data_IF_732179704715
#
_entry.id   IF_732179704715
#
_cell.length_a   1.000
_cell.length_b   1.000
_cell.length_c   1.000
_cell.angle_alpha   90.00
_cell.angle_beta   90.00
_cell.angle_gamma   90.00
#
_symmetry.space_group_name_H-M   'P 1'
#
loop_
_entity.id
_entity.type
_entity.pdbx_description
1 polymer ?
#
# COMPACT_ATOMS: atom_id res chain seq x y z
N UNK A 1 -9.90 -13.84 -16.26
CA UNK A 1 -9.32 -14.42 -14.82
C UNK A 1 -8.18 -14.08 -14.36
N UNK A 2 -7.80 -13.03 -12.77
CA UNK A 2 -6.78 -11.98 -12.83
C UNK A 2 -6.23 -13.34 -11.45
N UNK A 3 -4.86 -13.18 -11.98
CA UNK A 3 -4.34 -14.05 -10.75
C UNK A 3 -3.59 -13.28 -9.65
N UNK A 4 -4.24 -13.01 -8.55
CA UNK A 4 -3.28 -11.76 -7.67
C UNK A 4 -2.27 -12.66 -7.15
N UNK A 5 -0.95 -11.96 -7.13
CA UNK A 5 -0.14 -12.32 -6.42
C UNK A 5 0.36 -11.67 -5.09
N UNK A 6 0.09 -12.16 -3.97
CA UNK A 6 0.15 -11.36 -2.77
C UNK A 6 2.13 -11.83 -2.38
N UNK A 7 2.79 -10.81 -2.61
CA UNK A 7 4.08 -11.51 -2.03
C UNK A 7 4.16 -10.65 -0.82
N UNK A 8 4.51 -11.84 0.25
CA UNK A 8 4.80 -11.66 1.73
C UNK A 8 6.50 -11.79 1.54
N UNK A 9 7.47 -10.51 2.24
CA UNK A 9 8.25 -10.90 3.20
C UNK A 9 8.53 -11.39 4.25
N UNK A 10 8.94 -12.56 4.33
CA UNK A 10 9.55 -13.65 5.46
C UNK A 10 10.79 -13.80 5.79
N UNK A 11 11.52 -13.57 7.03
CA UNK A 11 12.51 -14.16 7.48
C UNK A 11 12.55 -15.77 7.16
N UNK A 12 11.64 -16.89 6.63
CA UNK A 12 11.95 -17.85 7.08
C UNK A 12 11.45 -18.52 5.85
N UNK A 13 12.68 -19.74 5.65
CA UNK A 13 12.89 -20.54 4.55
C UNK A 13 10.94 -20.90 4.01
N UNK A 14 11.20 -21.01 2.95
CA UNK A 14 9.61 -21.99 2.09
C UNK A 14 10.28 -22.93 1.19
N UNK A 15 9.52 -24.16 1.32
CA UNK A 15 9.97 -24.89 0.84
C UNK A 15 8.08 -25.34 0.15
N UNK A 16 8.53 -25.24 -1.79
CA UNK A 16 7.33 -25.46 -2.66
C UNK A 16 7.39 -26.96 -3.07
N UNK A 17 6.82 -27.60 -3.02
CA UNK A 17 6.16 -28.98 -3.23
C UNK A 17 4.61 -29.08 -3.73
N UNK A 18 4.86 -28.83 -5.06
CA UNK A 18 3.55 -29.07 -5.68
C UNK A 18 2.78 -27.22 -5.69
N UNK A 19 1.84 -27.64 -6.02
CA UNK A 19 0.27 -26.40 -6.21
C UNK A 19 -0.06 -26.03 -4.81
N UNK A 20 0.90 -26.67 -3.27
CA UNK A 20 0.28 -26.04 -2.49
C UNK A 20 1.45 -25.28 -1.66
N UNK A 21 1.21 -24.48 -0.88
CA UNK A 21 1.87 -23.39 -0.15
C UNK A 21 1.25 -24.18 1.25
N UNK A 22 2.35 -24.73 1.85
CA UNK A 22 2.04 -24.92 3.72
C UNK A 22 3.58 -24.14 4.47
N UNK A 23 2.49 -23.13 5.21
CA UNK A 23 3.10 -22.73 6.49
C UNK A 23 3.36 -23.44 7.63
N UNK A 24 4.68 -23.19 7.82
CA UNK A 24 4.98 -23.99 9.11
C UNK A 24 4.93 -22.61 10.29
N UNK A 25 4.27 -22.54 11.32
CA UNK A 25 4.43 -22.19 12.33
C UNK A 25 4.02 -23.00 13.44
N UNK A 26 5.11 -23.75 14.57
CA UNK A 26 4.65 -24.11 16.20
C UNK A 26 4.04 -25.70 15.73
N UNK A 27 4.13 -26.63 14.90
CA UNK A 27 4.00 -28.14 15.56
C UNK A 27 2.45 -27.97 15.17
N UNK A 28 1.74 -28.16 14.62
CA UNK A 28 0.23 -28.71 14.39
C UNK A 28 0.14 -28.09 12.64
N UNK A 29 0.12 -29.31 11.91
CA UNK A 29 -0.38 -29.40 10.44
C UNK A 29 -2.07 -28.73 10.19
N UNK A 30 -2.20 -28.11 9.24
CA UNK A 30 -3.25 -27.09 9.54
C UNK A 30 -3.93 -27.63 8.03
N UNK A 31 -4.71 -28.44 7.80
CA UNK A 31 -5.30 -29.25 6.65
C UNK A 31 -6.04 -28.16 6.09
N UNK A 32 -5.61 -27.17 4.81
CA UNK A 32 -7.08 -26.36 4.18
C UNK A 32 -7.20 -27.01 3.20
N UNK A 33 -8.74 -28.23 3.13
CA UNK A 33 -9.45 -28.56 2.89
C UNK A 33 -10.81 -28.03 1.49
N UNK A 34 -10.24 -28.21 0.36
CA UNK A 34 -11.02 -27.70 -0.77
C UNK A 34 -12.31 -28.76 -0.68
N UNK A 35 -13.86 -27.79 -0.47
CA UNK A 35 -14.71 -28.45 -0.98
C UNK A 35 -14.99 -28.35 -2.43
N UNK A 36 -14.94 -29.15 -3.50
CA UNK A 36 -15.98 -28.86 -4.73
C UNK A 36 -17.10 -29.15 -4.64
N UNK A 37 -17.45 -28.02 -4.67
CA UNK A 37 -19.49 -27.44 -5.06
C UNK A 37 -19.93 -27.56 -6.15
N UNK A 38 -20.34 -28.61 -6.82
CA UNK A 38 -21.80 -28.59 -7.86
C UNK A 38 -22.74 -27.67 -7.90
N UNK A 39 -22.98 -26.99 -8.93
CA UNK A 39 -23.94 -25.95 -8.88
C UNK A 39 -25.45 -25.65 -8.70
N UNK A 40 -25.74 -24.77 -8.42
CA UNK A 40 -27.43 -24.17 -8.18
C UNK A 40 -27.69 -23.90 -6.40
N UNK A 41 -27.80 -22.55 -6.74
CA UNK A 41 -28.13 -21.75 -5.61
C UNK A 41 -27.31 -20.57 -5.04
N UNK A 42 -28.21 -19.54 -5.05
CA UNK A 42 -28.21 -17.88 -4.65
C UNK A 42 -27.01 -18.01 -3.60
N UNK A 43 -25.44 -17.45 -3.87
CA UNK A 43 -23.90 -17.92 -3.25
C UNK A 43 -23.92 -16.65 -2.26
N UNK A 44 -24.93 -16.64 -1.37
CA UNK A 44 -23.76 -15.95 -0.16
C UNK A 44 -22.38 -16.04 -0.18
N UNK A 45 -21.18 -15.41 -0.26
CA UNK A 45 -19.73 -15.42 -0.77
C UNK A 45 -19.67 -16.27 0.66
N UNK A 46 -18.57 -17.26 0.96
CA UNK A 46 -18.20 -17.86 2.11
C UNK A 46 -17.30 -16.82 2.90
N UNK A 47 -18.34 -17.00 3.77
CA UNK A 47 -17.86 -15.83 5.32
C UNK A 47 -16.40 -17.10 5.89
N UNK A 48 -15.32 -16.47 5.85
CA UNK A 48 -14.15 -17.32 6.41
C UNK A 48 -14.59 -17.64 8.24
N UNK A 49 -14.43 -18.77 8.22
CA UNK A 49 -14.66 -19.31 9.36
C UNK A 49 -13.41 -19.71 10.46
N UNK A 50 -12.54 -18.88 9.82
CA UNK A 50 -10.97 -19.09 11.14
C UNK A 50 -11.19 -18.09 12.31
N UNK A 51 -12.01 -17.46 12.30
CA UNK A 51 -12.03 -16.32 13.03
C UNK A 51 -12.65 -16.88 14.97
N UNK A 52 -11.43 -17.08 15.65
CA UNK A 52 -12.38 -17.35 16.92
C UNK A 52 -13.22 -16.38 17.85
N UNK A 53 -13.13 -15.21 17.01
CA UNK A 53 -14.10 -13.81 17.51
C UNK A 53 -14.97 -13.59 15.92
N UNK A 54 -16.13 -13.06 16.41
CA UNK A 54 -16.84 -12.77 15.15
C UNK A 54 -15.89 -11.47 14.07
N UNK A 55 -15.57 -11.80 13.17
CA UNK A 55 -14.80 -10.47 12.98
C UNK A 55 -15.54 -9.06 12.76
N UNK A 56 -14.98 -8.25 13.01
CA UNK A 56 -15.41 -6.54 12.73
C UNK A 56 -15.35 -6.82 11.58
N UNK A 57 -16.65 -6.84 10.69
CA UNK A 57 -16.94 -6.03 9.24
C UNK A 57 -17.41 -4.95 9.28
N UNK A 58 -16.47 -4.04 7.76
CA UNK A 58 -17.11 -2.56 7.91
C UNK A 58 -16.92 -2.34 6.56
N UNK A 59 -17.82 -2.08 5.80
CA UNK A 59 -18.06 -2.22 4.29
C UNK A 59 -17.52 -1.13 3.78
N UNK A 60 -16.87 -1.59 3.08
CA UNK A 60 -15.53 -0.34 1.89
C UNK A 60 -16.00 -0.32 0.97
N UNK A 61 -16.15 0.96 0.21
CA UNK A 61 -16.53 0.65 -1.25
C UNK A 61 -14.94 1.58 -1.93
N UNK A 62 -14.03 0.46 -1.97
CA UNK A 62 -13.07 0.79 -2.87
C UNK A 62 -13.24 0.77 -4.37
N UNK A 63 -12.64 1.10 -5.35
CA UNK A 63 -12.30 0.90 -6.61
C UNK A 63 -11.36 0.87 -7.33
N UNK A 64 -10.25 0.03 -6.51
CA UNK A 64 -8.87 0.30 -6.85
C UNK A 64 -7.73 -0.36 -6.13
N UNK A 65 -6.70 0.47 -6.00
CA UNK A 65 -5.64 -0.64 -4.99
C UNK A 65 -5.35 -0.06 -3.65
N UNK A 66 -5.01 -1.12 -3.51
CA UNK A 66 -4.64 -0.82 -1.77
C UNK A 66 -3.20 -0.32 -1.29
N UNK A 67 -2.71 0.33 -0.07
CA UNK A 67 -1.87 0.32 0.44
C UNK A 67 -1.76 0.31 2.06
N UNK A 68 -0.92 -0.33 2.79
CA UNK A 68 -0.62 -0.18 4.29
C UNK A 68 0.51 0.12 4.78
N UNK A 69 -0.10 0.35 5.86
CA UNK A 69 1.47 0.82 7.01
C UNK A 69 1.26 0.48 8.35
N UNK A 70 2.24 -0.22 9.10
CA UNK A 70 2.47 -0.29 10.35
C UNK A 70 3.28 0.80 10.84
N UNK A 71 2.70 1.74 11.86
CA UNK A 71 3.16 3.05 12.32
C UNK A 71 3.60 3.13 14.00
N UNK A 72 3.77 1.66 14.10
CA UNK A 72 4.14 1.54 15.52
C UNK A 72 4.62 0.20 16.40
N UNK A 73 5.24 -0.13 16.97
CA UNK A 73 5.57 -1.63 17.51
C UNK A 73 4.29 -2.30 17.52
N UNK A 74 3.53 -1.64 18.61
CA UNK A 74 2.26 -2.14 18.67
C UNK A 74 1.52 -2.52 17.72
N UNK A 75 1.79 -2.29 16.88
CA UNK A 75 0.59 -2.27 15.07
C UNK A 75 0.07 -2.29 14.41
N UNK A 76 -0.50 -0.60 15.35
CA UNK A 76 -0.87 0.42 14.68
C UNK A 76 -0.71 0.31 13.20
N UNK A 77 -2.21 0.09 12.14
CA UNK A 77 -2.14 0.05 11.05
C UNK A 77 -2.55 1.13 10.50
N UNK A 78 -2.04 2.08 9.52
CA UNK A 78 -2.70 2.40 8.34
C UNK A 78 -2.85 2.28 7.17
N UNK A 79 -4.38 2.07 6.60
CA UNK A 79 -4.53 1.13 5.24
C UNK A 79 -5.29 2.82 4.21
N UNK A 80 -4.73 2.76 3.20
CA UNK A 80 -4.84 3.58 2.25
C UNK A 80 -5.31 3.08 1.05
N UNK A 81 -6.71 3.69 0.92
CA UNK A 81 -7.69 3.02 -0.62
C UNK A 81 -8.16 4.29 -1.25
N UNK A 82 -8.45 4.03 -2.85
CA UNK A 82 -8.87 4.61 -3.81
C UNK A 82 -10.69 4.41 -3.24
N UNK A 83 -11.31 5.26 -2.81
CA UNK A 83 -12.82 5.26 -2.46
C UNK A 83 -13.53 5.23 -3.83
N UNK A 84 -14.63 4.91 -3.51
CA UNK A 84 -15.87 5.45 -5.10
C UNK A 84 -16.10 6.79 -5.56
N UNK A 85 -15.88 7.23 -4.78
CA UNK A 85 -15.65 8.71 -5.15
C UNK A 85 -14.69 9.11 -5.80
N UNK A 86 -13.57 8.26 -6.41
CA UNK A 86 -12.18 9.01 -6.93
C UNK A 86 -11.06 9.12 -5.50
N UNK A 87 -11.63 9.61 -4.77
CA UNK A 87 -10.69 10.28 -3.39
C UNK A 87 -10.12 9.14 -3.12
N UNK A 88 -8.91 9.52 -2.24
CA UNK A 88 -7.62 8.28 -1.13
C UNK A 88 -8.17 8.69 -0.01
N UNK A 89 -8.67 7.32 1.13
CA UNK A 89 -9.25 7.34 2.47
C UNK A 89 -8.08 7.28 3.05
N UNK A 90 -7.93 7.24 4.21
CA UNK A 90 -7.42 6.67 5.28
C UNK A 90 -7.89 6.11 6.37
N UNK A 91 -8.07 4.59 6.76
CA UNK A 91 -8.77 3.87 7.08
C UNK A 91 -7.47 3.21 8.60
N UNK A 92 -7.72 3.95 9.81
CA UNK A 92 -6.98 3.53 11.20
C UNK A 92 -7.56 3.03 11.82
N UNK A 93 -6.62 1.80 12.40
CA UNK A 93 -6.67 0.63 12.73
C UNK A 93 -5.39 0.96 14.50
N UNK A 94 -6.00 0.80 15.83
CA UNK A 94 -5.25 0.86 16.83
C UNK A 94 -4.25 -0.53 17.37
N UNK A 95 -4.55 -1.39 16.70
CA UNK A 95 -3.29 -2.34 16.58
C UNK A 95 -3.64 -3.40 15.93
N UNK A 96 -3.29 -4.61 15.70
CA UNK A 96 -3.33 -5.83 14.60
C UNK A 96 -4.94 -6.26 14.62
N UNK A 97 -5.41 -6.60 13.76
CA UNK A 97 -6.47 -6.91 13.32
C UNK A 97 -7.14 -7.82 14.55
N UNK A 98 -6.38 -8.98 15.39
CA UNK A 98 -6.71 -9.82 16.24
C UNK A 98 -7.28 -8.73 17.57
N UNK A 99 -6.68 -7.83 17.81
CA UNK A 99 -6.52 -7.03 19.44
C UNK A 99 -7.42 -5.35 19.03
N UNK A 100 -6.83 -5.05 17.86
CA UNK A 100 -7.25 -3.85 17.18
C UNK A 100 -8.23 -3.36 17.46
N UNK A 101 -8.87 -2.37 17.33
CA UNK A 101 -10.32 -1.80 16.99
C UNK A 101 -9.79 -1.02 15.56
N UNK A 102 -10.70 -0.42 15.10
CA UNK A 102 -11.29 0.72 14.08
C UNK A 102 -11.51 1.89 14.71
N UNK A 103 -10.41 2.67 14.38
CA UNK A 103 -10.89 3.97 15.42
C UNK A 103 -11.32 5.19 13.84
N UNK A 104 -11.46 5.35 12.96
CA UNK A 104 -11.93 6.13 12.27
C UNK A 104 -11.53 5.88 10.70
N UNK A 105 -12.13 6.85 9.76
CA UNK A 105 -11.83 7.01 8.56
C UNK A 105 -11.22 8.86 8.11
N UNK A 106 -10.03 8.91 7.21
CA UNK A 106 -10.45 10.52 7.28
C UNK A 106 -10.05 10.37 5.58
N UNK A 107 -10.85 11.70 5.08
CA UNK A 107 -10.38 11.71 3.57
C UNK A 107 -9.04 12.55 3.63
N UNK A 108 -8.13 11.18 2.68
CA UNK A 108 -6.70 11.71 2.63
C UNK A 108 -6.20 12.33 0.92
N UNK A 109 -6.66 11.99 0.46
CA UNK A 109 -6.65 12.68 -0.82
C UNK A 109 -7.91 13.61 -1.65
N UNK A 110 -8.18 14.42 -2.16
CA UNK A 110 -9.71 14.65 -2.42
C UNK A 110 -9.76 14.43 -4.22
N UNK A 111 -10.33 13.86 -4.14
CA UNK A 111 -11.01 13.04 -5.98
C UNK A 111 -10.59 13.92 -7.13
N UNK A 112 -10.46 15.11 -6.94
CA UNK A 112 -10.00 16.10 -8.02
C UNK A 112 -8.64 16.09 -8.21
N UNK A 113 -7.62 15.36 -7.62
CA UNK A 113 -6.24 15.27 -7.66
C UNK A 113 -5.60 13.96 -7.99
N UNK A 114 -6.69 12.91 -7.74
CA UNK A 114 -6.18 11.30 -8.13
C UNK A 114 -6.39 10.83 -9.42
N UNK A 115 -5.96 10.22 -9.88
CA UNK A 115 -6.77 9.30 -11.37
C UNK A 115 -7.19 8.05 -10.63
N UNK A 116 -8.05 7.82 -11.50
CA UNK A 116 -9.52 6.83 -11.20
C UNK A 116 -8.61 5.77 -11.34
N UNK A 117 -8.51 4.61 -10.23
CA UNK A 117 -7.56 3.26 -10.41
C UNK A 117 -6.27 3.73 -10.30
N UNK A 118 -5.96 4.59 -9.66
CA UNK A 118 -4.45 5.02 -9.61
C UNK A 118 -4.34 3.71 -8.72
N UNK A 119 -2.66 3.38 -9.11
CA UNK A 119 -1.80 2.60 -7.95
C UNK A 119 -1.24 3.99 -6.68
N UNK A 120 -1.64 2.85 -5.70
CA UNK A 120 -1.04 3.35 -4.53
C UNK A 120 0.13 2.76 -3.93
N UNK A 121 1.01 3.53 -3.37
CA UNK A 121 2.49 2.92 -2.20
C UNK A 121 2.33 3.50 -0.76
N UNK A 122 2.58 3.07 0.43
CA UNK A 122 2.64 3.91 1.19
C UNK A 122 3.70 3.15 2.09
N UNK A 123 4.75 4.22 2.68
CA UNK A 123 5.58 3.64 3.42
C UNK A 123 6.09 4.61 5.02
N UNK A 124 6.36 3.82 5.62
CA UNK A 124 6.90 4.77 7.21
C UNK A 124 8.28 5.29 6.94
N UNK A 125 8.95 6.31 7.00
CA UNK A 125 9.91 6.62 7.31
C UNK A 125 10.83 6.85 8.62
N UNK A 126 12.05 6.42 9.02
CA UNK A 126 12.61 6.44 10.45
C UNK A 126 12.70 8.25 10.72
N UNK A 127 12.38 8.56 11.83
CA UNK A 127 12.39 9.96 12.40
C UNK A 127 11.20 9.68 13.41
N UNK A 128 11.85 11.21 14.23
CA UNK A 128 10.56 11.75 15.28
C UNK A 128 8.96 11.90 14.24
N UNK A 129 8.06 11.79 15.03
CA UNK A 129 6.89 11.72 14.28
C UNK A 129 6.15 10.91 13.54
N UNK A 130 7.45 9.94 13.29
CA UNK A 130 6.39 8.45 11.80
C UNK A 130 5.97 9.42 10.85
N UNK A 131 6.75 9.77 9.81
CA UNK A 131 6.64 10.72 9.14
C UNK A 131 5.82 9.54 7.89
N UNK A 132 4.44 8.68 8.01
CA UNK A 132 4.15 8.62 6.76
C UNK A 132 4.17 8.89 5.47
N UNK A 133 4.69 8.35 4.47
CA UNK A 133 4.25 8.49 2.48
C UNK A 133 3.84 8.12 1.98
N UNK A 134 2.92 8.45 1.89
CA UNK A 134 1.28 7.64 0.31
C UNK A 134 1.55 8.28 -1.05
N UNK A 135 2.18 7.52 -1.80
CA UNK A 135 1.90 8.06 -3.18
C UNK A 135 1.22 7.26 -4.22
N UNK A 136 0.45 8.41 -5.50
CA UNK A 136 -0.15 7.91 -6.04
C UNK A 136 -0.37 8.78 -7.52
N UNK A 137 -0.72 8.49 -8.50
CA UNK A 137 -0.55 9.19 -10.04
C UNK A 137 -1.84 9.94 -9.53
N UNK A 138 -1.59 11.23 -10.30
CA UNK A 138 -2.29 12.33 -10.58
C UNK A 138 -3.35 11.72 -11.58
N UNK A 139 -4.48 13.27 -11.95
CA UNK A 139 -4.51 12.81 -13.31
C UNK A 139 -4.24 13.54 -14.82
N UNK A 140 -3.48 14.14 -14.34
CA UNK A 140 -2.11 14.65 -15.64
C UNK A 140 -0.75 13.57 -15.72
N UNK A 141 -0.96 12.29 -14.95
CA UNK A 141 -0.17 11.12 -14.93
C UNK A 141 0.94 11.66 -13.91
N UNK A 142 1.12 12.69 -13.26
CA UNK A 142 2.46 13.01 -12.65
C UNK A 142 2.54 11.82 -11.29
N UNK A 143 3.34 11.82 -10.85
CA UNK A 143 3.81 10.98 -9.72
C UNK A 143 3.57 11.92 -8.25
N UNK A 144 2.38 11.64 -7.52
CA UNK A 144 2.42 12.84 -6.53
C UNK A 144 2.43 11.90 -5.28
N UNK A 145 2.34 12.73 -4.07
CA UNK A 145 2.95 12.06 -2.49
C UNK A 145 1.91 13.60 -1.80
N UNK A 146 1.24 12.84 -0.55
CA UNK A 146 0.87 12.95 0.28
C UNK A 146 1.68 12.70 1.63
N UNK A 147 2.01 13.70 2.42
CA UNK A 147 3.32 13.71 3.43
C UNK A 147 2.45 13.79 4.70
N UNK A 148 2.95 12.74 6.34
CA UNK A 148 2.18 13.31 6.95
C UNK A 148 3.60 14.39 7.68
N UNK A 149 3.24 15.14 8.34
CA UNK A 149 3.78 15.99 9.53
C UNK A 149 3.76 15.66 10.90
N UNK A 150 3.60 14.80 10.98
CA UNK A 150 3.53 14.38 12.47
C UNK A 150 2.33 15.01 13.26
N UNK A 151 1.45 15.70 12.70
CA UNK A 151 0.58 16.41 12.62
C UNK A 151 -0.93 17.10 12.01
N UNK A 152 -0.40 16.96 10.48
CA UNK A 152 -1.38 17.02 9.75
C UNK A 152 -0.69 16.23 8.28
N UNK A 153 -1.94 16.33 7.55
CA UNK A 153 -1.28 15.60 5.90
C UNK A 153 -0.74 16.86 5.31
N UNK A 154 0.11 16.80 4.66
CA UNK A 154 0.47 17.82 3.23
C UNK A 154 0.38 16.97 1.61
N UNK A 155 0.02 17.38 1.17
CA UNK A 155 0.20 17.58 -0.45
C UNK A 155 0.67 18.64 -1.23
N UNK A 156 0.88 18.62 -2.44
CA UNK A 156 1.52 19.91 -3.12
C UNK A 156 0.39 21.07 -3.12
N UNK A 157 0.70 22.01 -3.57
CA UNK A 157 1.46 22.56 -3.13
C UNK A 157 2.42 23.15 -2.02
N UNK A 158 1.69 22.72 -0.73
CA UNK A 158 2.10 22.83 0.62
C UNK A 158 3.33 21.80 0.84
N UNK A 159 3.54 21.01 0.60
CA UNK A 159 4.52 20.06 0.68
C UNK A 159 5.64 20.67 -0.59
N UNK A 160 6.27 21.83 -0.02
CA UNK A 160 7.55 21.45 -1.19
C UNK A 160 8.41 20.69 -1.23
N UNK A 161 8.78 19.78 -0.16
CA UNK A 161 9.64 18.73 0.08
C UNK A 161 9.23 17.67 -0.90
N UNK A 162 7.95 17.17 -0.86
CA UNK A 162 7.22 16.39 -1.83
C UNK A 162 7.46 15.94 -3.42
N UNK A 163 7.46 14.69 -3.72
CA UNK A 163 7.50 14.09 -5.05
C UNK A 163 6.83 14.77 -6.02
N UNK A 164 5.92 15.15 -5.94
CA UNK A 164 4.70 16.28 -6.76
C UNK A 164 5.89 17.56 -7.74
N UNK A 165 6.19 17.93 -6.72
CA UNK A 165 6.46 18.92 -7.77
C UNK A 165 7.98 18.59 -8.24
N UNK A 166 8.47 17.61 -8.43
CA UNK A 166 9.71 17.13 -9.06
C UNK A 166 8.71 16.68 -10.70
N UNK A 167 7.23 16.87 -10.92
CA UNK A 167 6.73 16.55 -12.23
C UNK A 167 7.01 15.10 -12.85
N UNK A 168 7.77 14.38 -11.74
CA UNK A 168 7.95 13.08 -12.74
C UNK A 168 6.47 11.65 -13.47
N UNK A 169 6.54 11.94 -14.76
CA UNK A 169 5.21 11.36 -15.90
C UNK A 169 5.51 9.85 -15.69
N UNK A 170 4.52 9.45 -15.21
CA UNK A 170 4.16 8.31 -14.86
C UNK A 170 3.55 7.23 -16.35
N UNK A 171 3.75 6.47 -16.79
CA UNK A 171 3.51 6.04 -17.99
C UNK A 171 1.41 5.48 -17.65
N UNK A 172 0.80 6.17 -18.88
CA UNK A 172 -0.31 5.74 -18.44
C UNK A 172 -0.97 4.19 -18.94
N UNK A 173 -1.89 4.10 -17.87
CA UNK A 173 -2.02 2.67 -17.33
C UNK A 173 -1.38 1.37 -17.05
N UNK A 174 -0.21 2.32 -16.34
CA UNK A 174 0.72 1.31 -15.27
C UNK A 174 0.21 1.46 -14.12
N UNK A 175 0.15 0.45 -13.73
CA UNK A 175 -0.27 -0.27 -12.18
C UNK A 175 1.15 -0.41 -11.36
N UNK A 176 2.28 -0.01 -11.67
CA UNK A 176 3.16 -0.52 -11.13
C UNK A 176 3.73 0.73 -10.16
N UNK A 177 3.71 0.57 -8.57
CA UNK A 177 3.93 1.83 -7.87
C UNK A 177 4.74 0.45 -6.88
N UNK A 178 5.79 1.19 -5.79
CA UNK A 178 6.13 1.01 -4.80
C UNK A 178 6.88 2.25 -4.26
N UNK A 179 6.91 1.97 -2.73
CA UNK A 179 7.57 3.00 -2.00
C UNK A 179 8.27 2.30 -1.05
N UNK A 180 9.97 2.37 -0.93
CA UNK A 180 10.77 1.57 0.44
C UNK A 180 11.51 2.73 0.81
N UNK A 181 11.51 2.53 2.29
CA UNK A 181 13.00 3.25 2.77
C UNK A 181 14.17 2.92 2.29
N UNK A 182 14.92 3.86 2.16
CA UNK A 182 16.34 3.20 2.04
C UNK A 182 16.84 2.24 4.11
N UNK A 183 18.40 2.52 3.11
CA UNK A 183 19.72 1.86 4.14
C UNK A 183 19.02 2.79 5.32
N UNK A 184 19.28 2.63 6.82
CA UNK A 184 19.40 3.49 8.13
C UNK A 184 19.96 4.92 7.92
N UNK A 185 19.42 6.13 7.83
CA UNK A 185 19.92 7.25 7.87
C UNK A 185 18.66 8.24 8.43
N UNK A 186 18.74 10.03 8.76
CA UNK A 186 18.56 10.83 9.34
C UNK A 186 18.95 11.44 8.67
N UNK A 187 17.11 12.30 8.24
CA UNK A 187 16.23 11.57 7.43
C UNK A 187 16.43 10.53 6.97
N UNK A 188 15.53 9.08 6.67
CA UNK A 188 15.67 8.35 5.86
C UNK A 188 15.96 8.57 4.31
N UNK A 189 16.74 7.74 3.57
CA UNK A 189 16.43 8.37 2.26
C UNK A 189 15.47 7.65 1.81
N UNK A 190 14.83 7.93 0.41
CA UNK A 190 13.45 7.19 0.39
C UNK A 190 13.55 6.42 -1.22
N UNK A 191 12.89 5.25 -1.59
CA UNK A 191 12.76 5.38 -2.76
C UNK A 191 11.81 4.58 -3.26
N UNK A 192 10.66 5.54 -4.65
CA UNK A 192 9.55 5.41 -5.28
C UNK A 192 9.93 4.78 -6.57
N UNK A 193 9.31 3.62 -6.80
CA UNK A 193 9.72 2.45 -8.07
C UNK A 193 8.25 2.64 -8.84
N UNK A 194 8.18 2.97 -10.14
CA UNK A 194 7.02 3.48 -11.15
C UNK A 194 7.72 2.77 -12.40
N UNK A 195 6.62 2.75 -13.43
CA UNK A 195 6.88 3.36 -15.03
C UNK A 195 7.19 4.63 -15.93
N UNK A 196 8.38 5.06 -15.66
CA UNK A 196 8.08 6.13 -16.24
C UNK A 196 7.64 6.47 -17.93
N UNK A 197 6.78 7.58 -18.13
CA UNK A 197 6.50 7.84 -19.21
C UNK A 197 7.96 8.03 -20.45
N UNK A 198 8.81 8.21 -19.59
CA UNK A 198 9.79 8.55 -20.77
C UNK A 198 10.44 7.51 -21.03
N UNK A 199 10.85 6.36 -20.36
CA UNK A 199 11.03 5.05 -20.41
C UNK A 199 10.12 3.96 -20.48
N UNK A 200 8.92 3.51 -20.85
CA UNK A 200 7.71 3.07 -21.08
C UNK A 200 8.68 1.49 -20.77
N UNK A 201 7.73 0.37 -20.43
CA UNK A 201 8.02 -1.13 -19.86
C UNK A 201 9.21 -1.49 -19.42
N UNK A 202 10.38 -0.11 -18.55
CA UNK A 202 10.98 -0.22 -17.59
C UNK A 202 10.58 0.40 -15.96
N UNK A 203 11.50 -0.21 -15.51
CA UNK A 203 10.99 0.29 -13.96
C UNK A 203 11.62 1.37 -14.02
N UNK A 204 11.90 2.26 -12.91
CA UNK A 204 12.17 3.33 -12.83
C UNK A 204 11.94 3.97 -11.13
N UNK A 205 13.26 4.06 -10.49
CA UNK A 205 13.28 4.79 -9.18
C UNK A 205 13.47 6.22 -9.31
N UNK A 206 12.61 6.54 -8.60
CA UNK A 206 13.02 8.18 -8.25
C UNK A 206 13.57 8.36 -6.69
N UNK A 207 14.88 8.33 -6.08
CA UNK A 207 15.57 8.33 -5.17
C UNK A 207 15.49 10.05 -4.90
N UNK A 208 14.66 9.68 -3.09
CA UNK A 208 15.32 11.00 -2.47
C UNK A 208 16.60 10.90 -1.71
N UNK A 209 17.33 11.88 -1.89
CA UNK A 209 18.18 12.12 -0.78
C UNK A 209 18.45 13.51 -0.31
N UNK A 210 18.72 13.36 1.26
CA UNK A 210 19.08 14.63 1.59
C UNK A 210 19.97 15.60 1.09
N UNK A 211 19.37 16.77 1.19
CA UNK A 211 20.30 17.88 0.37
C UNK A 211 20.31 18.15 -1.48
N UNK A 212 19.83 17.02 -1.84
CA UNK A 212 19.89 17.04 -3.27
C UNK A 212 18.08 16.86 -3.83
N UNK A 213 17.80 16.39 -2.90
CA UNK A 213 15.88 16.33 -2.92
C UNK A 213 15.83 15.11 -4.21
N UNK A 214 14.98 14.57 -4.49
CA UNK A 214 14.22 13.70 -5.38
C UNK A 214 15.32 13.62 -6.71
N UNK A 215 15.38 12.40 -7.17
CA UNK A 215 16.41 12.49 -8.42
C UNK A 215 15.86 10.91 -8.95
N UNK A 216 15.44 11.18 -10.55
CA UNK A 216 15.65 9.93 -11.19
C UNK A 216 16.78 9.16 -11.07
N UNK A 217 16.62 7.73 -10.56
CA UNK A 217 17.88 6.70 -10.41
C UNK A 217 17.17 5.45 -11.96
N UNK A 218 18.27 4.96 -12.58
CA UNK A 218 17.96 3.51 -13.24
C UNK A 218 18.16 2.75 -11.95
N UNK A 219 17.66 1.42 -12.58
CA UNK A 219 17.98 0.27 -11.26
C UNK A 219 19.12 -0.38 -11.46
N UNK A 220 19.95 -0.51 -10.72
CA UNK A 220 21.45 -0.83 -11.01
C UNK A 220 21.09 -1.97 -11.44
#
# INVERSE_FOLDING_TARGET
>A
MLEFQLIFASSHPFQLYGRYLTYYSQGVPFLCGSVLASAVGNTTLPRSTNATISPELRPLTFIGNVAAVTTDSAGSTRIYYQNADNSIQESIVSAPFVRGTFTGNTLLVPANEVLYGTPIAATTISGTGLPIRVFFVSPSYILSEYAWTGTTWVGWPACGGCITGNQFIVEPGSTVLYALPNTPGTPTPLRVGFVSAGQPETLTEADYTVGKGWQLAPLP
#
